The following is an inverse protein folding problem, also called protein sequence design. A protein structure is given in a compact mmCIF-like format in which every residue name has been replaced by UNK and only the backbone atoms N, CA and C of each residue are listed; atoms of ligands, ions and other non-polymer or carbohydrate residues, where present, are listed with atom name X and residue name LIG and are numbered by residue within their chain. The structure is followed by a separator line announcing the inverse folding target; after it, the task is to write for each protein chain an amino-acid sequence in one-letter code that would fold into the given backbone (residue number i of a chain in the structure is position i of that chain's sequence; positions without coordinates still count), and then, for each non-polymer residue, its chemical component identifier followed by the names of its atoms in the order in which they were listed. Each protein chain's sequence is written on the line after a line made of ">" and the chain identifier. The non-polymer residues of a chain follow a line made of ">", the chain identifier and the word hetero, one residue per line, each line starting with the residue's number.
data_IF_064102313591
#
_entry.id   IF_064102313591
#
_cell.length_a   1.000
_cell.length_b   1.000
_cell.length_c   1.000
_cell.angle_alpha   90.00
_cell.angle_beta   90.00
_cell.angle_gamma   90.00
#
_symmetry.space_group_name_H-M   'P 1'
#
loop_
_entity.id
_entity.type
_entity.pdbx_description
1 polymer ?
#
# COMPACT_ATOMS: atom_id res chain seq x y z
N UNK A 1 3.47 -35.96 -8.91
CA UNK A 1 4.76 -35.12 -8.50
C UNK A 1 3.91 -33.97 -7.27
N UNK A 2 3.78 -33.92 -6.42
CA UNK A 2 3.47 -33.01 -5.12
C UNK A 2 3.73 -31.83 -5.87
N UNK A 3 2.71 -30.66 -6.48
CA UNK A 3 3.29 -29.66 -7.06
C UNK A 3 3.53 -28.45 -5.62
N UNK A 4 4.58 -28.42 -5.62
CA UNK A 4 5.25 -27.68 -4.65
C UNK A 4 4.73 -26.27 -5.29
N UNK A 5 4.57 -26.02 -4.01
CA UNK A 5 3.73 -24.61 -4.18
C UNK A 5 4.59 -23.47 -4.22
N UNK A 6 5.03 -22.75 -4.98
CA UNK A 6 6.03 -22.09 -4.86
C UNK A 6 5.73 -20.44 -3.96
N UNK A 7 6.38 -20.83 -2.65
CA UNK A 7 5.93 -19.90 -1.81
C UNK A 7 6.49 -18.32 -2.20
N UNK A 8 7.40 -18.39 -2.94
CA UNK A 8 7.94 -17.02 -3.40
C UNK A 8 8.50 -16.96 -4.75
N UNK A 9 8.23 -16.28 -6.00
CA UNK A 9 8.66 -16.19 -7.25
C UNK A 9 9.78 -14.35 -7.65
N UNK A 10 10.85 -14.37 -7.18
CA UNK A 10 11.47 -13.29 -8.12
C UNK A 10 11.99 -13.25 -9.64
N UNK A 11 11.09 -12.27 -10.00
CA UNK A 11 11.18 -11.87 -11.30
C UNK A 11 11.76 -10.87 -11.80
N UNK A 12 13.13 -10.71 -12.46
CA UNK A 12 13.16 -9.34 -13.09
C UNK A 12 13.25 -9.15 -14.17
N UNK A 13 12.65 -8.31 -15.07
CA UNK A 13 12.63 -7.83 -16.21
C UNK A 13 12.84 -7.05 -17.24
N UNK A 14 13.21 -6.43 -18.00
CA UNK A 14 14.04 -5.70 -18.75
C UNK A 14 13.57 -5.14 -20.08
N UNK A 15 13.65 -3.91 -20.32
CA UNK A 15 13.30 -3.52 -22.08
C UNK A 15 11.87 -2.91 -22.15
N UNK A 16 11.11 -2.40 -22.87
CA UNK A 16 10.01 -1.99 -23.08
C UNK A 16 8.88 -2.93 -23.25
N UNK A 17 8.75 -4.50 -22.91
CA UNK A 17 8.44 -5.17 -23.86
C UNK A 17 7.82 -5.74 -21.88
N UNK A 18 8.71 -5.45 -20.66
CA UNK A 18 8.37 -5.88 -19.77
C UNK A 18 7.13 -5.67 -19.00
N UNK A 19 6.00 -4.67 -19.61
CA UNK A 19 4.87 -4.38 -19.06
C UNK A 19 3.57 -5.14 -19.81
N UNK A 20 4.35 -5.76 -21.04
CA UNK A 20 3.23 -6.66 -21.72
C UNK A 20 3.80 -8.04 -20.76
N UNK A 21 4.90 -8.44 -20.80
CA UNK A 21 5.05 -10.12 -19.91
C UNK A 21 4.51 -10.10 -18.67
N UNK A 22 4.47 -8.81 -17.46
CA UNK A 22 4.07 -8.79 -16.56
C UNK A 22 2.73 -8.79 -16.47
N UNK A 23 1.90 -8.44 -17.49
CA UNK A 23 0.38 -8.51 -17.68
C UNK A 23 0.19 -9.75 -18.31
N UNK A 24 1.07 -10.67 -19.00
CA UNK A 24 0.55 -11.79 -19.89
C UNK A 24 0.85 -12.91 -18.41
N UNK A 25 1.78 -12.61 -17.62
CA UNK A 25 1.84 -13.45 -16.47
C UNK A 25 0.85 -13.64 -15.50
N UNK A 26 0.41 -12.59 -15.24
CA UNK A 26 -0.57 -12.27 -14.17
C UNK A 26 -2.24 -12.84 -15.24
N UNK A 27 -2.41 -12.75 -16.25
CA UNK A 27 -3.54 -12.80 -17.30
C UNK A 27 -3.35 -14.64 -17.22
N UNK A 28 -2.23 -15.19 -17.47
CA UNK A 28 -2.14 -16.54 -17.79
C UNK A 28 -2.75 -17.94 -16.37
N UNK A 29 -2.75 -17.18 -15.62
CA UNK A 29 -3.50 -18.08 -14.07
C UNK A 29 -2.47 -18.81 -13.66
N UNK A 30 -0.86 -18.73 -13.76
CA UNK A 30 -0.08 -19.47 -13.48
C UNK A 30 0.36 -18.93 -11.84
N UNK A 31 -0.04 -17.97 -11.50
CA UNK A 31 0.63 -16.92 -10.88
C UNK A 31 -0.56 -15.89 -9.68
N UNK A 32 -2.32 -16.17 -9.98
CA UNK A 32 -2.79 -14.87 -9.72
C UNK A 32 -2.38 -14.44 -8.24
N UNK A 33 -2.65 -13.10 -8.21
CA UNK A 33 -2.40 -12.75 -6.62
C UNK A 33 -1.01 -12.77 -6.19
N UNK A 34 0.06 -13.36 -6.63
CA UNK A 34 1.52 -13.60 -5.53
C UNK A 34 2.54 -12.76 -6.40
N UNK A 35 2.09 -12.24 -7.90
CA UNK A 35 2.92 -11.33 -8.24
C UNK A 35 3.29 -9.73 -7.79
N UNK A 36 3.62 -9.26 -6.77
CA UNK A 36 4.11 -8.41 -6.01
C UNK A 36 5.04 -7.44 -7.07
N UNK A 37 4.96 -6.25 -7.38
CA UNK A 37 6.11 -5.30 -7.85
C UNK A 37 7.01 -4.88 -6.62
N UNK A 38 8.25 -5.47 -6.57
CA UNK A 38 9.03 -5.43 -5.63
C UNK A 38 10.27 -4.09 -5.71
N UNK A 39 10.23 -3.87 -7.02
CA UNK A 39 11.61 -2.78 -7.81
C UNK A 39 10.74 -2.38 -9.31
N UNK A 40 11.02 -1.17 -9.36
CA UNK A 40 10.94 -0.79 -10.27
C UNK A 40 11.96 0.06 -11.30
N UNK A 41 12.47 0.00 -12.25
CA UNK A 41 13.94 0.29 -12.68
C UNK A 41 13.29 1.59 -14.12
N UNK A 42 13.38 2.89 -13.78
CA UNK A 42 12.86 4.00 -15.12
C UNK A 42 14.44 4.69 -15.34
N UNK A 43 14.36 4.44 -16.94
CA UNK A 43 15.43 5.01 -17.62
C UNK A 43 14.60 6.53 -17.99
N UNK A 44 15.60 7.92 -17.07
CA UNK A 44 14.68 9.32 -17.65
C UNK A 44 15.96 9.94 -18.06
N UNK A 45 15.55 10.99 -18.90
CA UNK A 45 16.33 11.71 -19.15
C UNK A 45 15.63 13.15 -19.64
N UNK A 46 16.58 14.44 -19.18
CA UNK A 46 15.49 15.35 -19.48
C UNK A 46 15.63 15.90 -20.99
N UNK A 47 14.98 16.76 -21.86
CA UNK A 47 14.79 16.36 -23.30
C UNK A 47 16.46 17.87 -23.57
N UNK A 48 16.39 18.67 -22.43
CA UNK A 48 17.50 19.91 -22.78
C UNK A 48 18.83 19.38 -22.40
N UNK A 49 19.32 18.50 -22.08
CA UNK A 49 20.33 17.81 -21.62
C UNK A 49 21.07 16.29 -22.15
N UNK A 50 21.75 16.92 -23.06
CA UNK A 50 22.52 15.87 -24.31
C UNK A 50 22.79 14.87 -23.65
N UNK A 51 22.23 13.21 -23.72
CA UNK A 51 23.15 12.52 -23.64
C UNK A 51 23.11 11.86 -21.96
N UNK A 52 22.60 12.72 -21.14
CA UNK A 52 22.86 12.62 -19.64
C UNK A 52 21.61 11.88 -19.31
N UNK A 53 21.41 10.46 -19.62
CA UNK A 53 20.06 9.69 -18.96
C UNK A 53 20.53 8.60 -17.65
N UNK A 54 19.86 9.58 -16.60
CA UNK A 54 19.75 8.49 -15.48
C UNK A 54 19.23 6.84 -15.19
N UNK A 55 19.27 6.03 -14.74
CA UNK A 55 18.40 4.52 -14.68
C UNK A 55 18.18 4.89 -12.88
N UNK A 56 17.21 5.05 -12.39
CA UNK A 56 16.84 4.99 -11.13
C UNK A 56 15.97 3.35 -10.96
N UNK A 57 16.54 3.13 -9.63
CA UNK A 57 15.75 1.96 -9.41
C UNK A 57 15.27 2.43 -7.82
N UNK A 58 13.53 1.88 -7.64
CA UNK A 58 12.72 2.11 -6.93
C UNK A 58 12.46 1.02 -6.31
N UNK A 59 12.28 0.67 -5.05
CA UNK A 59 12.02 -0.32 -4.45
C UNK A 59 10.79 -0.27 -3.74
N UNK A 60 9.53 -1.18 -3.55
CA UNK A 60 8.91 -1.06 -2.88
C UNK A 60 8.83 -0.30 -1.15
N UNK A 61 9.36 -0.22 -0.57
CA UNK A 61 10.29 0.02 0.74
C UNK A 61 10.84 1.11 0.83
N UNK A 62 10.59 2.23 -0.50
CA UNK A 62 10.99 3.53 -1.04
C UNK A 62 12.32 3.56 -0.93
N UNK A 63 13.13 2.86 -0.94
CA UNK A 63 14.39 3.10 -1.57
C UNK A 63 14.51 3.21 -2.88
N UNK A 64 15.69 4.50 -3.27
CA UNK A 64 15.86 4.89 -4.12
C UNK A 64 17.58 4.78 -4.77
N UNK A 65 17.60 3.95 -5.52
CA UNK A 65 19.40 3.85 -6.26
C UNK A 65 19.65 4.45 -7.81
N UNK A 66 20.53 5.15 -7.54
CA UNK A 66 20.72 6.02 -8.91
C UNK A 66 21.87 5.38 -9.71
N UNK A 67 21.77 5.35 -11.22
CA UNK A 67 23.04 4.91 -11.99
C UNK A 67 22.91 5.95 -13.58
N UNK A 68 23.91 6.49 -13.77
CA UNK A 68 24.32 7.45 -14.86
C UNK A 68 25.19 8.68 -14.20
N UNK A 69 24.86 9.55 -14.52
CA UNK A 69 25.59 10.83 -15.46
C UNK A 69 24.70 12.48 -15.05
N UNK A 70 23.92 11.95 -15.01
CA UNK A 70 22.90 13.08 -14.73
C UNK A 70 22.36 13.18 -13.45
N UNK A 71 22.78 14.05 -12.53
CA UNK A 71 22.16 14.07 -11.01
C UNK A 71 21.06 15.41 -11.55
N UNK A 72 21.04 16.27 -12.06
CA UNK A 72 19.53 16.47 -12.31
C UNK A 72 18.42 16.03 -12.80
N UNK A 73 18.83 15.11 -13.99
CA UNK A 73 17.42 14.55 -14.43
C UNK A 73 16.94 13.48 -13.18
N UNK A 74 18.14 12.70 -11.98
CA UNK A 74 17.75 12.29 -10.79
C UNK A 74 16.75 13.03 -9.80
N UNK A 75 17.06 14.11 -9.19
CA UNK A 75 17.06 14.91 -7.97
C UNK A 75 15.64 15.52 -9.08
N UNK A 76 15.24 15.47 -10.52
CA UNK A 76 13.59 16.29 -10.98
C UNK A 76 13.36 14.79 -11.18
N UNK A 77 13.28 13.83 -11.39
CA UNK A 77 12.62 12.30 -11.43
C UNK A 77 12.03 12.06 -9.73
N UNK A 78 12.86 12.19 -9.06
CA UNK A 78 12.54 12.23 -7.32
C UNK A 78 11.79 13.56 -6.82
N UNK A 79 11.85 14.44 -7.58
CA UNK A 79 10.61 15.27 -6.72
C UNK A 79 9.78 14.98 -7.46
N UNK A 80 9.47 14.62 -8.44
CA UNK A 80 8.42 14.74 -8.79
C UNK A 80 7.34 13.23 -8.63
N UNK A 81 8.09 12.05 -8.12
CA UNK A 81 7.86 10.74 -7.29
C UNK A 81 7.13 11.13 -6.11
N UNK A 82 8.06 12.21 -4.99
CA UNK A 82 8.16 12.44 -3.73
C UNK A 82 6.85 13.98 -3.97
N UNK A 83 6.81 14.86 -4.72
CA UNK A 83 5.43 15.75 -5.18
C UNK A 83 4.32 14.47 -4.85
N UNK A 84 4.29 13.74 -5.91
CA UNK A 84 2.56 12.87 -5.96
C UNK A 84 2.51 12.21 -4.69
N UNK A 85 3.23 11.66 -4.29
CA UNK A 85 3.34 10.92 -3.07
C UNK A 85 2.62 12.23 -1.63
N UNK A 86 3.52 13.02 -1.51
CA UNK A 86 2.78 13.69 -0.69
C UNK A 86 1.58 14.64 -1.03
N UNK A 87 0.97 14.38 -2.34
CA UNK A 87 -0.36 14.64 -2.41
C UNK A 87 -1.50 13.45 -1.97
N UNK A 88 -0.89 12.44 -2.23
CA UNK A 88 -1.87 11.33 -1.81
C UNK A 88 -1.92 11.24 -0.09
N UNK A 89 -0.70 11.42 -0.05
CA UNK A 89 -0.70 11.34 2.25
C UNK A 89 -1.41 12.61 2.11
N UNK A 90 -1.19 13.66 1.83
CA UNK A 90 -1.86 15.02 2.13
C UNK A 90 -3.53 14.71 2.05
N UNK A 91 -3.85 13.62 0.73
CA UNK A 91 -5.75 13.34 1.14
C UNK A 91 -6.21 12.29 1.77
N UNK A 92 -5.06 11.94 2.55
CA UNK A 92 -5.68 10.41 3.25
C UNK A 92 -5.16 11.39 4.85
N UNK A 93 -4.70 12.42 4.96
CA UNK A 93 -4.54 13.05 6.31
C UNK A 93 -5.36 13.56 6.64
N UNK A 94 -6.04 14.87 5.30
CA UNK A 94 -7.13 15.81 5.43
C UNK A 94 -7.96 15.61 5.38
N UNK A 95 -9.05 14.68 4.91
CA UNK A 95 -10.18 14.63 3.99
C UNK A 95 -10.70 12.98 4.58
N UNK A 96 -9.99 11.94 4.67
CA UNK A 96 -10.81 10.88 5.36
C UNK A 96 -10.87 11.00 6.92
N UNK A 97 -9.99 11.26 7.69
CA UNK A 97 -10.55 11.25 9.08
C UNK A 97 -11.62 11.63 9.51
N UNK A 98 -11.62 10.12 10.24
CA UNK A 98 -13.47 10.74 11.16
C UNK A 98 -13.05 11.44 12.80
N UNK A 99 -14.01 12.57 11.94
CA UNK A 99 -14.24 13.37 13.22
C UNK A 99 -15.56 14.29 13.30
N UNK A 100 -15.73 14.62 14.51
CA UNK A 100 -17.09 15.58 14.75
C UNK A 100 -16.59 16.53 14.49
N UNK A 101 -17.49 17.45 13.54
CA UNK A 101 -17.31 19.14 13.33
C UNK A 101 -18.73 19.86 13.81
N UNK A 102 -19.17 20.94 13.84
CA UNK A 102 -20.28 21.80 14.73
C UNK A 102 -20.63 21.74 13.17
N UNK A 103 -21.72 21.75 12.86
CA UNK A 103 -22.60 22.07 11.95
C UNK A 103 -24.05 22.51 12.78
N UNK A 104 -24.19 23.92 12.68
CA UNK A 104 -25.70 24.78 13.23
C UNK A 104 -25.20 24.04 14.50
N UNK A 105 -24.61 24.19 15.53
CA UNK A 105 -24.91 23.48 16.76
C UNK A 105 -24.95 22.34 17.57
N UNK A 106 -25.10 21.77 16.14
CA UNK A 106 -25.09 20.36 16.25
C UNK A 106 -23.46 19.56 16.15
N UNK A 107 -22.99 18.37 16.73
CA UNK A 107 -22.10 17.77 16.37
C UNK A 107 -22.66 16.70 15.25
N UNK A 108 -21.86 16.71 14.01
CA UNK A 108 -22.04 16.43 13.17
C UNK A 108 -20.49 15.50 12.56
N UNK A 109 -20.82 13.96 12.32
CA UNK A 109 -20.33 13.32 11.64
C UNK A 109 -19.26 13.49 10.54
N UNK A 110 -18.27 13.69 10.68
CA UNK A 110 -17.22 13.83 9.02
C UNK A 110 -16.29 12.58 8.84
N UNK A 111 -15.95 12.41 7.23
CA UNK A 111 -14.96 11.53 7.31
C UNK A 111 -15.27 10.69 6.70
N UNK A 112 -14.74 9.81 6.45
CA UNK A 112 -14.60 8.06 5.91
C UNK A 112 -13.66 7.19 5.67
N UNK A 113 -14.22 5.60 6.29
CA UNK A 113 -13.03 4.88 6.25
C UNK A 113 -12.07 4.83 4.85
N UNK A 114 -11.36 4.63 5.12
CA UNK A 114 -10.42 3.74 4.13
C UNK A 114 -11.01 1.95 3.77
N UNK A 115 -11.11 1.66 2.38
CA UNK A 115 -11.98 0.29 2.75
C UNK A 115 -10.52 -0.07 1.14
N UNK A 116 -10.02 -1.35 1.65
CA UNK A 116 -9.03 -2.36 1.27
C UNK A 116 -10.00 -3.40 0.54
N UNK A 117 -10.12 -3.83 -0.64
CA UNK A 117 -10.90 -4.62 -1.40
C UNK A 117 -9.89 -5.72 -1.43
N UNK A 118 -9.91 -7.20 -0.72
CA UNK A 118 -9.44 -7.73 -1.27
C UNK A 118 -9.82 -8.61 -2.76
N UNK A 119 -8.75 -8.82 -3.43
CA UNK A 119 -8.91 -9.74 -5.09
C UNK A 119 -8.80 -11.32 -4.46
N UNK A 120 -8.33 -11.46 -3.07
CA UNK A 120 -8.35 -13.24 -2.69
C UNK A 120 -9.14 -12.86 -1.00
N UNK A 121 -10.28 -14.33 -0.93
CA UNK A 121 -10.72 -14.25 0.50
C UNK A 121 -9.15 -14.59 1.63
N UNK A 122 -9.61 -14.17 2.58
CA UNK A 122 -8.67 -14.41 4.04
C UNK A 122 -9.37 -15.57 4.63
N UNK A 123 -8.30 -16.73 4.23
CA UNK A 123 -8.64 -18.31 4.89
C UNK A 123 -9.25 -18.32 6.04
N UNK A 124 -8.83 -17.58 6.70
CA UNK A 124 -8.40 -17.66 8.70
C UNK A 124 -8.64 -16.28 8.71
N UNK A 125 -9.22 -15.33 9.31
CA UNK A 125 -9.31 -13.91 9.99
C UNK A 125 -8.50 -13.66 11.08
N UNK A 126 -8.88 -14.79 11.82
CA UNK A 126 -7.89 -14.61 13.29
C UNK A 126 -6.53 -14.58 13.04
N UNK A 127 -6.52 -15.90 12.36
CA UNK A 127 -4.58 -15.87 12.32
C UNK A 127 -4.15 -14.42 11.57
N UNK A 128 -5.08 -14.13 10.46
CA UNK A 128 -4.49 -12.75 10.16
C UNK A 128 -4.12 -11.63 10.99
N UNK A 129 -5.56 -11.45 11.95
CA UNK A 129 -5.23 -10.26 12.79
C UNK A 129 -4.22 -10.82 13.77
N UNK A 130 -4.00 -11.89 14.04
CA UNK A 130 -3.40 -12.44 15.06
C UNK A 130 -1.70 -11.86 14.56
N UNK A 131 -1.02 -12.23 13.21
CA UNK A 131 0.31 -11.90 12.43
C UNK A 131 -0.02 -10.69 12.51
N UNK A 132 -0.82 -9.84 11.70
CA UNK A 132 -0.46 -8.05 11.20
C UNK A 132 -0.51 -7.41 12.65
N UNK A 133 -1.13 -8.31 13.94
CA UNK A 133 -1.31 -6.65 14.83
C UNK A 133 -0.65 -7.40 16.04
N UNK A 134 0.63 -8.38 15.81
CA UNK A 134 1.07 -9.09 16.45
C UNK A 134 2.86 -7.97 16.91
N UNK A 135 2.90 -6.78 16.41
CA UNK A 135 4.21 -5.99 16.74
C UNK A 135 5.27 -6.09 15.58
N UNK A 136 5.13 -7.29 14.58
CA UNK A 136 6.51 -8.01 14.11
C UNK A 136 6.47 -7.03 12.68
N UNK A 137 7.52 -7.56 11.98
CA UNK A 137 7.84 -6.91 10.81
C UNK A 137 6.65 -8.16 9.90
N UNK A 138 6.25 -7.49 8.30
CA UNK A 138 6.55 -6.22 8.05
C UNK A 138 5.56 -4.92 8.52
N UNK A 139 4.72 -5.12 9.14
CA UNK A 139 3.39 -4.13 9.76
C UNK A 139 3.54 -3.26 10.48
N UNK A 140 4.42 -4.20 12.11
CA UNK A 140 4.78 -2.95 13.19
C UNK A 140 3.59 -2.10 13.72
N UNK A 141 2.61 -3.38 13.77
CA UNK A 141 0.80 -2.62 13.89
C UNK A 141 0.73 -3.63 15.38
N UNK A 142 0.63 -2.88 16.53
CA UNK A 142 0.01 -3.47 17.65
C UNK A 142 -1.35 -3.66 18.06
N UNK A 143 -2.24 -4.44 18.28
CA UNK A 143 -3.75 -4.08 18.32
C UNK A 143 -4.21 -5.22 19.48
N UNK A 144 -5.63 -4.60 19.91
CA UNK A 144 -6.44 -5.33 20.33
C UNK A 144 -7.69 -5.69 19.80
N UNK A 145 -7.62 -7.10 19.35
CA UNK A 145 -8.40 -7.51 18.49
C UNK A 145 -10.23 -8.33 19.62
N UNK A 146 -11.14 -7.84 18.86
CA UNK A 146 -12.47 -8.86 18.95
C UNK A 146 -12.91 -9.58 17.42
N UNK A 147 -12.65 -10.96 17.92
CA UNK A 147 -12.92 -11.53 16.90
C UNK A 147 -14.43 -12.36 17.16
N UNK A 148 -15.39 -11.99 15.89
CA UNK A 148 -16.52 -12.33 15.92
C UNK A 148 -16.81 -13.55 14.67
N UNK A 149 -17.38 -15.12 15.22
CA UNK A 149 -17.80 -15.61 14.30
C UNK A 149 -16.49 -15.89 13.13
N UNK A 150 -15.19 -15.86 13.93
CA UNK A 150 -14.82 -16.72 13.12
C UNK A 150 -14.32 -15.97 11.56
N UNK A 151 -15.34 -15.13 10.84
CA UNK A 151 -15.07 -14.43 9.90
C UNK A 151 -14.75 -12.64 9.65
N UNK A 152 -15.11 -12.13 10.91
CA UNK A 152 -14.89 -10.57 11.12
C UNK A 152 -14.55 -10.72 12.56
N UNK A 153 -13.39 -9.28 12.17
CA UNK A 153 -12.41 -8.88 13.55
C UNK A 153 -12.32 -7.46 13.62
N UNK A 154 -12.33 -7.44 14.59
CA UNK A 154 -12.34 -5.50 15.05
C UNK A 154 -11.18 -5.23 15.62
N UNK A 155 -10.22 -4.92 15.28
CA UNK A 155 -9.13 -4.74 16.11
C UNK A 155 -8.97 -2.89 16.24
N UNK A 156 -8.20 -2.80 17.66
CA UNK A 156 -7.73 -1.40 17.98
C UNK A 156 -6.51 -1.29 18.43
N UNK A 157 -5.72 -0.73 17.13
CA UNK A 157 -4.69 -1.40 16.78
C UNK A 157 -3.35 0.36 17.25
N UNK A 158 -2.16 0.08 17.14
CA UNK A 158 -1.07 1.49 17.42
C UNK A 158 -0.45 1.12 16.05
N UNK A 159 0.02 2.00 15.56
CA UNK A 159 0.97 2.17 14.49
C UNK A 159 2.67 2.27 15.73
N UNK A 160 3.65 1.55 15.72
CA UNK A 160 4.95 1.07 16.30
C UNK A 160 5.89 2.58 15.93
N UNK A 161 5.35 2.68 14.43
CA UNK A 161 6.71 3.85 14.04
C UNK A 161 6.05 4.91 14.20
N UNK A 162 4.53 5.38 14.89
CA UNK A 162 4.54 7.14 14.81
C UNK A 162 3.62 7.28 16.36
N UNK A 163 3.40 5.90 16.79
CA UNK A 163 2.33 5.69 17.54
C UNK A 163 0.74 6.52 17.75
N UNK A 164 0.30 6.62 16.64
CA UNK A 164 -1.24 6.36 16.23
C UNK A 164 -2.04 5.69 16.52
N UNK A 165 -2.99 5.92 16.60
CA UNK A 165 -4.18 4.85 16.90
C UNK A 165 -5.05 4.91 15.65
N UNK A 166 -5.04 4.01 15.56
CA UNK A 166 -6.47 3.42 14.13
C UNK A 166 -7.26 2.21 14.86
N UNK A 167 -8.34 2.34 14.25
CA UNK A 167 -9.50 0.90 14.16
C UNK A 167 -9.48 0.46 13.00
N UNK A 168 -9.47 -0.86 12.81
CA UNK A 168 -9.61 -1.44 12.05
C UNK A 168 -10.83 -2.77 12.01
N UNK A 169 -11.54 -2.85 10.91
CA UNK A 169 -12.96 -3.79 10.50
C UNK A 169 -12.09 -4.82 9.76
N UNK A 170 -12.46 -6.07 9.67
CA UNK A 170 -11.51 -7.06 9.16
C UNK A 170 -12.33 -8.27 8.74
N UNK A 171 -12.84 -8.53 7.75
CA UNK A 171 -13.59 -9.35 6.72
C UNK A 171 -12.86 -9.82 6.11
N UNK A 172 -13.67 -11.45 5.59
CA UNK A 172 -13.09 -12.69 4.84
C UNK A 172 -12.72 -11.68 3.20
N UNK A 173 -12.94 -10.44 2.82
CA UNK A 173 -12.69 -9.95 1.11
C UNK A 173 -12.68 -8.21 1.52
N UNK A 174 -12.56 -7.72 2.37
CA UNK A 174 -12.22 -6.47 2.81
C UNK A 174 -11.62 -6.29 4.02
N UNK A 175 -10.38 -5.16 4.24
CA UNK A 175 -10.47 -4.31 5.46
C UNK A 175 -10.75 -2.81 5.56
N UNK A 176 -11.54 -2.42 6.49
CA UNK A 176 -11.58 -0.85 6.77
C UNK A 176 -11.06 -0.64 7.66
N UNK A 177 -10.45 0.83 7.42
CA UNK A 177 -9.62 1.20 8.42
C UNK A 177 -10.37 2.74 8.86
N UNK A 178 -10.44 2.98 9.95
CA UNK A 178 -10.86 4.14 10.55
C UNK A 178 -9.96 5.09 11.06
N UNK A 179 -9.70 6.27 10.58
CA UNK A 179 -8.22 7.22 11.16
C UNK A 179 -9.16 8.15 12.20
N UNK A 180 -8.17 8.33 13.27
CA UNK A 180 -8.60 9.37 13.93
C UNK A 180 -7.68 10.96 13.32
N UNK A 181 -8.49 12.07 13.82
CA UNK A 181 -7.49 13.31 13.26
C UNK A 181 -6.47 13.55 13.73
N UNK A 182 -4.98 13.66 13.17
CA UNK A 182 -3.80 13.89 12.90
C UNK A 182 -2.89 12.38 12.76
N UNK A 183 -3.90 11.27 12.56
CA UNK A 183 -2.85 10.04 12.24
C UNK A 183 -2.11 10.41 10.85
N UNK A 184 -0.96 10.35 10.61
CA UNK A 184 -0.45 9.82 9.91
C UNK A 184 -0.34 8.84 8.52
N UNK A 185 -0.87 9.73 7.45
CA UNK A 185 -1.12 8.52 6.00
C UNK A 185 -0.10 7.90 5.94
N UNK A 186 1.11 7.88 6.17
CA UNK A 186 1.98 7.07 6.03
C UNK A 186 1.85 5.44 6.42
N UNK A 187 1.32 5.29 7.60
CA UNK A 187 0.88 4.39 8.01
C UNK A 187 -0.06 3.51 7.23
N UNK A 188 -0.80 4.08 6.27
CA UNK A 188 -1.57 3.33 5.33
C UNK A 188 -0.96 3.06 4.26
N UNK A 189 -0.54 4.20 3.98
CA UNK A 189 0.96 3.86 2.62
C UNK A 189 1.49 2.53 2.67
N UNK A 190 2.25 2.30 3.84
CA UNK A 190 2.92 1.10 4.46
C UNK A 190 1.84 -0.28 4.40
N UNK A 191 1.20 0.50 5.15
CA UNK A 191 -0.11 -0.98 5.45
C UNK A 191 -0.51 -1.37 4.02
N UNK A 192 -0.66 -0.98 2.91
CA UNK A 192 -1.15 -0.91 1.82
C UNK A 192 0.03 -1.52 0.78
N UNK A 193 1.09 -1.12 1.21
CA UNK A 193 2.66 -1.65 0.52
C UNK A 193 2.82 -3.00 0.89
N UNK A 194 2.71 -3.46 2.26
CA UNK A 194 2.74 -4.93 2.63
C UNK A 194 1.53 -5.51 2.49
N UNK A 195 0.33 -4.71 2.06
CA UNK A 195 -0.65 -5.66 1.86
C UNK A 195 -0.20 -6.46 0.20
N UNK A 196 0.15 -5.41 -0.29
CA UNK A 196 0.20 -5.85 -2.16
C UNK A 196 1.46 -6.80 -2.18
N UNK A 197 2.69 -6.58 -1.03
CA UNK A 197 4.00 -7.13 -0.92
C UNK A 197 3.95 -8.79 -0.55
N UNK A 198 3.10 -9.27 0.59
CA UNK A 198 3.11 -10.19 1.44
C UNK A 198 1.86 -10.71 1.29
N UNK A 199 0.47 -10.47 1.27
CA UNK A 199 -0.43 -11.06 0.85
C UNK A 199 -1.27 -11.15 -0.19
N UNK A 200 -1.63 -9.88 -1.04
CA UNK A 200 -2.37 -9.95 -2.32
C UNK A 200 -2.16 -8.44 -3.11
N UNK A 201 -1.43 -9.05 -4.21
CA UNK A 201 -0.69 -7.82 -5.18
C UNK A 201 -1.65 -7.60 -6.34
N UNK A 202 -2.94 -7.72 -5.51
CA UNK A 202 -3.74 -7.07 -6.77
C UNK A 202 -5.31 -6.59 -5.79
N UNK A 203 -4.81 -6.24 -4.51
CA UNK A 203 -5.52 -5.66 -3.21
C UNK A 203 -5.38 -3.87 -4.02
N UNK A 204 -6.74 -3.32 -3.52
CA UNK A 204 -7.08 -2.44 -4.11
C UNK A 204 -7.50 -1.08 -3.01
N UNK A 205 -7.50 0.06 -2.63
CA UNK A 205 -7.51 0.81 -1.37
C UNK A 205 -8.26 1.84 -2.19
N UNK A 206 -9.32 2.59 -1.70
CA UNK A 206 -10.36 3.37 -1.50
C UNK A 206 -10.86 4.22 -0.58
N UNK A 207 -11.51 5.45 -0.64
CA UNK A 207 -11.53 6.14 0.78
C UNK A 207 -12.53 7.38 -0.03
N UNK A 208 -13.07 7.51 0.47
CA UNK A 208 -14.36 9.04 0.53
C UNK A 208 -14.54 8.99 -1.01
N UNK A 209 -14.72 10.04 -1.74
CA UNK A 209 -14.81 9.93 -3.29
C UNK A 209 -13.92 9.48 -3.93
N UNK A 210 -12.92 8.97 -3.44
CA UNK A 210 -11.66 8.68 -4.42
C UNK A 210 -11.66 7.45 -4.53
N UNK A 211 -12.12 6.71 -5.84
CA UNK A 211 -12.60 5.32 -6.56
C UNK A 211 -10.85 4.42 -5.64
N UNK A 212 -9.95 5.35 -6.17
CA UNK A 212 -8.65 5.00 -5.59
C UNK A 212 -7.48 5.67 -5.22
N UNK A 213 -6.69 5.36 -4.05
CA UNK A 213 -5.99 6.36 -3.34
C UNK A 213 -4.32 6.05 -3.85
N UNK A 214 -4.14 5.56 -4.75
CA UNK A 214 -2.83 5.51 -5.08
C UNK A 214 -2.63 4.69 -6.66
#
# INVERSE_FOLDING_TARGET
>A
AEDTEVETMHLRLWGGSASTVLKSLRNSGAFPHSLALSSVRLKYWLPNLDDEAIIDNFTFDGKVTALGKSFISHINLISKVYSKYTENIRSIEYELPIRFVPYKGVPTLEGHPIILSLSRKLPDVRNFVAKVFSSALPFRLWGLSEVYEDDFARVYAVDLHVGNKLLFEIGGDFIRIYLPTGTCGNTIARFYANMQQYYDSEVSISGGSHEQLF
#
